data_IF_485942537974
#
_entry.id   IF_485942537974
#
_cell.length_a   1.000
_cell.length_b   1.000
_cell.length_c   1.000
_cell.angle_alpha   90.00
_cell.angle_beta   90.00
_cell.angle_gamma   90.00
#
_symmetry.space_group_name_H-M   'P 1'
#
loop_
_entity.id
_entity.type
_entity.pdbx_description
1 polymer ?
#
# COMPACT_ATOMS: atom_id res chain seq x y z
N UNK A 1 5.74 -6.68 -17.02
CA UNK A 1 5.94 -5.87 -16.39
C UNK A 1 4.51 -7.10 -15.57
N UNK A 2 3.81 -6.56 -14.39
CA UNK A 2 2.51 -6.73 -13.80
C UNK A 2 1.53 -7.49 -14.29
N UNK A 3 1.16 -6.98 -15.74
CA UNK A 3 0.10 -7.03 -16.34
C UNK A 3 0.53 -8.80 -16.90
N UNK A 4 1.56 -9.20 -17.08
CA UNK A 4 2.04 -10.73 -17.09
C UNK A 4 2.06 -11.68 -16.04
N UNK A 5 0.96 -12.24 -15.19
CA UNK A 5 0.73 -12.64 -14.04
C UNK A 5 1.77 -13.99 -14.16
N UNK A 6 1.31 -14.81 -15.51
CA UNK A 6 1.21 -16.29 -15.28
C UNK A 6 2.95 -16.09 -16.28
N UNK A 7 3.34 -15.41 -16.06
CA UNK A 7 4.74 -15.13 -16.56
C UNK A 7 5.68 -15.45 -15.34
N UNK A 8 5.44 -13.94 -14.30
CA UNK A 8 6.22 -13.77 -12.63
C UNK A 8 5.54 -15.21 -12.23
N UNK A 9 4.71 -15.92 -11.74
CA UNK A 9 4.27 -17.37 -11.16
C UNK A 9 5.15 -18.41 -11.82
N UNK A 10 5.11 -18.53 -13.14
CA UNK A 10 6.25 -19.38 -13.75
C UNK A 10 7.76 -19.28 -13.72
N UNK A 11 8.06 -17.83 -13.12
CA UNK A 11 9.34 -17.72 -12.82
C UNK A 11 9.44 -17.88 -11.18
N UNK A 12 9.01 -17.99 -10.51
CA UNK A 12 8.78 -18.47 -8.74
C UNK A 12 8.91 -19.45 -8.79
N UNK A 13 8.19 -20.63 -9.76
CA UNK A 13 7.78 -21.73 -9.74
C UNK A 13 9.40 -22.32 -10.36
N UNK A 14 9.92 -21.96 -11.27
CA UNK A 14 10.77 -22.70 -11.93
C UNK A 14 12.27 -22.07 -11.25
N UNK A 15 12.27 -21.34 -10.32
CA UNK A 15 12.89 -20.40 -9.06
C UNK A 15 12.97 -21.31 -7.82
N UNK A 16 12.18 -21.71 -7.57
CA UNK A 16 11.56 -22.48 -6.42
C UNK A 16 11.33 -21.19 -5.06
N UNK A 17 10.49 -20.25 -5.92
CA UNK A 17 10.36 -19.15 -4.86
C UNK A 17 8.72 -19.73 -4.76
N UNK A 18 8.92 -19.49 -3.53
CA UNK A 18 7.33 -20.01 -3.05
C UNK A 18 6.49 -19.20 -1.91
N UNK A 19 7.07 -18.37 -2.08
CA UNK A 19 6.08 -16.52 -1.42
C UNK A 19 6.41 -16.01 -1.98
N UNK A 20 5.14 -15.01 -2.62
CA UNK A 20 5.39 -13.11 -2.56
C UNK A 20 4.85 -12.74 -1.35
N UNK A 21 5.93 -11.94 -1.02
CA UNK A 21 5.58 -10.72 -0.09
C UNK A 21 4.92 -9.94 -0.48
N UNK A 22 3.98 -9.32 -0.54
CA UNK A 22 3.43 -8.65 -1.04
C UNK A 22 2.66 -7.26 -0.12
N UNK A 23 2.68 -5.93 -0.30
CA UNK A 23 2.06 -4.55 0.04
C UNK A 23 1.84 -3.47 -1.10
N UNK A 24 0.86 -2.50 -1.00
CA UNK A 24 0.72 -1.74 -1.61
C UNK A 24 1.88 -0.41 -2.15
N UNK A 25 2.45 -0.40 -1.39
CA UNK A 25 3.85 0.05 -1.60
C UNK A 25 5.23 -0.38 -2.10
N UNK A 26 4.97 -1.70 -2.73
CA UNK A 26 6.02 -2.36 -3.55
C UNK A 26 5.89 -2.06 -5.18
N UNK A 27 5.76 -1.16 -5.32
CA UNK A 27 6.39 -0.47 -6.61
C UNK A 27 7.94 0.11 -6.98
N UNK A 28 7.99 -0.49 -7.92
CA UNK A 28 9.67 -0.10 -8.72
C UNK A 28 9.91 1.71 -9.33
N UNK A 29 9.25 2.30 -8.08
CA UNK A 29 10.08 3.55 -8.31
C UNK A 29 11.26 3.86 -7.76
N UNK A 30 12.00 4.34 -8.72
CA UNK A 30 13.22 4.83 -8.83
C UNK A 30 13.21 6.23 -7.92
N UNK A 31 12.72 7.12 -7.83
CA UNK A 31 12.87 8.05 -7.33
C UNK A 31 12.77 7.73 -6.00
N UNK A 32 12.08 6.39 -5.43
CA UNK A 32 12.28 5.96 -3.52
C UNK A 32 13.37 5.36 -3.58
N UNK A 33 14.08 6.12 -2.69
CA UNK A 33 15.12 4.88 -1.96
C UNK A 33 14.79 5.07 -0.16
N UNK A 34 14.69 4.22 0.59
CA UNK A 34 14.29 4.25 1.76
C UNK A 34 14.87 5.04 2.87
N UNK A 35 15.68 5.86 2.15
CA UNK A 35 16.37 6.58 3.13
C UNK A 35 16.48 8.70 2.72
N UNK A 36 15.63 8.67 1.48
CA UNK A 36 15.58 9.60 0.69
C UNK A 36 14.79 10.47 1.64
N UNK A 37 15.02 11.96 1.62
CA UNK A 37 14.00 12.73 2.56
C UNK A 37 13.38 13.48 1.56
N UNK A 38 13.46 13.17 -0.08
CA UNK A 38 12.33 14.11 -0.87
C UNK A 38 12.11 13.14 -1.63
N UNK A 39 11.17 12.74 -1.98
CA UNK A 39 10.37 12.25 -3.18
C UNK A 39 10.17 13.47 -4.51
N UNK A 40 10.88 12.79 -5.79
CA UNK A 40 10.91 13.46 -7.02
C UNK A 40 9.79 13.03 -7.85
N UNK A 41 8.77 14.47 -7.74
CA UNK A 41 7.33 14.11 -8.84
C UNK A 41 7.70 13.20 -10.32
N UNK A 42 9.09 14.20 -11.14
CA UNK A 42 9.58 13.41 -12.15
C UNK A 42 10.34 12.32 -12.50
N UNK A 43 10.59 11.32 -11.14
CA UNK A 43 11.38 10.53 -11.62
C UNK A 43 10.30 9.06 -12.44
N UNK A 44 10.84 8.38 -12.74
CA UNK A 44 9.77 7.27 -13.17
C UNK A 44 9.09 6.33 -12.27
N UNK A 45 7.54 6.30 -12.35
CA UNK A 45 6.90 5.29 -11.64
C UNK A 45 6.05 4.46 -12.89
N UNK A 46 6.22 3.30 -12.55
CA UNK A 46 5.71 2.00 -13.40
C UNK A 46 4.57 1.63 -13.10
N UNK A 47 3.49 1.69 -13.73
CA UNK A 47 1.88 1.04 -13.70
C UNK A 47 2.72 -0.61 -13.94
N UNK A 48 1.95 -1.26 -12.82
CA UNK A 48 0.04 -0.48 -12.49
C UNK A 48 0.82 -0.68 -11.30
N UNK A 49 2.32 -0.43 -10.37
CA UNK A 49 2.38 -0.42 -8.92
C UNK A 49 2.32 1.47 -8.81
N UNK A 50 1.43 2.01 -9.42
CA UNK A 50 0.95 3.71 -9.71
C UNK A 50 -0.56 3.56 -8.56
N UNK A 51 -1.10 2.03 -8.90
CA UNK A 51 -1.93 2.12 -8.31
C UNK A 51 -2.23 1.60 -6.66
N UNK A 52 -3.11 2.16 -6.34
CA UNK A 52 -3.50 1.88 -4.60
C UNK A 52 -4.65 1.06 -3.77
N UNK A 53 -4.69 0.54 -3.01
CA UNK A 53 -5.75 -0.36 -2.76
C UNK A 53 -6.82 0.70 -2.79
N UNK A 54 -6.99 1.79 -3.06
CA UNK A 54 -7.98 3.02 -2.69
C UNK A 54 -8.60 3.64 -4.20
N UNK A 55 -9.83 3.94 -4.44
CA UNK A 55 -10.17 4.44 -5.67
C UNK A 55 -9.28 5.74 -5.29
N UNK A 56 -9.42 6.62 -6.71
CA UNK A 56 -9.21 7.96 -7.03
C UNK A 56 -10.71 8.57 -6.56
N UNK A 57 -11.29 9.98 -5.84
CA UNK A 57 -12.10 10.16 -5.48
C UNK A 57 -13.02 10.89 -6.87
N UNK A 58 -12.16 11.66 -7.77
CA UNK A 58 -12.41 12.55 -8.18
C UNK A 58 -12.05 14.10 -8.20
N UNK A 59 -12.15 14.26 -6.77
CA UNK A 59 -11.93 15.33 -6.08
C UNK A 59 -10.30 15.65 -5.80
N UNK A 60 -10.27 17.18 -5.89
CA UNK A 60 -8.89 17.70 -5.56
C UNK A 60 -7.54 17.36 -6.33
N UNK A 61 -7.01 17.89 -6.08
CA UNK A 61 -5.50 17.43 -6.33
C UNK A 61 -4.64 17.01 -5.03
N UNK A 62 -3.75 15.33 -5.74
CA UNK A 62 -3.18 15.07 -4.31
C UNK A 62 -1.78 15.23 -4.58
N UNK A 63 -0.40 14.96 -4.54
CA UNK A 63 0.72 15.21 -4.58
C UNK A 63 1.10 14.69 -5.51
N UNK A 64 0.54 13.77 -6.32
CA UNK A 64 0.84 13.21 -7.42
C UNK A 64 0.71 14.03 -8.59
N UNK A 65 -0.45 14.91 -8.47
CA UNK A 65 -0.96 15.81 -9.29
C UNK A 65 -2.52 15.39 -9.68
N UNK A 66 -2.40 14.16 -9.48
CA UNK A 66 -4.24 13.00 -9.92
C UNK A 66 -4.78 13.75 -8.80
N UNK A 67 -6.15 13.13 -9.25
CA UNK A 67 -7.07 13.43 -7.80
C UNK A 67 -7.36 12.54 -6.60
N UNK A 68 -7.46 13.01 -5.28
CA UNK A 68 -7.23 12.35 -4.52
C UNK A 68 -8.18 11.41 -4.08
N UNK A 69 -7.72 10.84 -2.95
CA UNK A 69 -8.33 8.96 -2.87
C UNK A 69 -9.35 9.77 -1.64
N UNK A 70 -10.22 8.26 -2.34
CA UNK A 70 -11.19 8.26 -0.86
C UNK A 70 -11.03 6.73 -0.69
N UNK A 71 -10.16 6.97 0.71
CA UNK A 71 -10.44 5.77 2.02
C UNK A 71 -11.57 4.78 2.15
N UNK A 72 -12.82 4.93 1.35
CA UNK A 72 -13.89 4.44 2.05
C UNK A 72 -14.02 3.63 1.16
N UNK A 73 -13.72 3.49 -0.76
CA UNK A 73 -13.44 2.61 -1.69
C UNK A 73 -12.58 2.17 -2.04
N UNK A 74 -12.56 0.72 -2.12
CA UNK A 74 -11.75 -0.31 -2.80
C UNK A 74 -11.74 -0.29 -4.23
N UNK A 75 -10.00 0.23 -4.79
CA UNK A 75 -9.97 0.66 -6.31
C UNK A 75 -10.18 -0.71 -6.69
N UNK A 76 -10.92 -0.66 -7.77
CA UNK A 76 -11.39 -2.84 -8.44
C UNK A 76 -10.08 -3.19 -9.17
N UNK A 77 -9.70 -2.19 -9.79
CA UNK A 77 -8.78 -2.71 -10.55
C UNK A 77 -7.68 -3.55 -9.99
N UNK A 78 -7.02 -2.93 -8.69
CA UNK A 78 -5.76 -3.24 -7.72
C UNK A 78 -6.28 -4.49 -7.37
N UNK A 79 -7.65 -4.44 -6.47
CA UNK A 79 -8.09 -5.72 -5.69
C UNK A 79 -7.80 -6.75 -6.82
N UNK A 80 -8.96 -7.04 -7.98
CA UNK A 80 -8.91 -7.86 -8.74
C UNK A 80 -7.29 -8.43 -9.42
N UNK A 81 -6.69 -7.58 -9.60
CA UNK A 81 -5.29 -8.12 -10.20
C UNK A 81 -4.35 -8.58 -9.34
N UNK A 82 -4.35 -8.43 -8.06
CA UNK A 82 -3.94 -9.17 -6.63
C UNK A 82 -4.80 -10.28 -6.62
N UNK A 83 -5.65 -10.46 -6.57
CA UNK A 83 -6.39 -11.74 -6.38
C UNK A 83 -6.14 -12.65 -7.62
N UNK A 84 -6.13 -12.25 -8.86
CA UNK A 84 -5.71 -13.18 -10.16
C UNK A 84 -4.22 -13.78 -9.72
N UNK A 85 -3.40 -12.94 -9.32
CA UNK A 85 -1.93 -13.13 -8.69
C UNK A 85 -2.37 -14.63 -7.95
N UNK A 86 -2.75 -14.43 -6.54
CA UNK A 86 -3.23 -15.19 -5.48
C UNK A 86 -3.46 -16.63 -6.49
N UNK A 87 -4.90 -16.83 -6.87
CA UNK A 87 -5.62 -17.57 -7.95
C UNK A 87 -4.11 -18.15 -8.94
N UNK A 88 -3.22 -17.63 -9.83
CA UNK A 88 -2.56 -18.20 -10.12
C UNK A 88 -1.17 -18.85 -9.71
N UNK A 89 -0.92 -18.14 -8.38
CA UNK A 89 -0.21 -18.41 -7.18
C UNK A 89 -0.66 -19.72 -6.56
N UNK A 90 -1.55 -20.38 -6.50
CA UNK A 90 -2.32 -21.39 -5.83
C UNK A 90 -2.41 -22.29 -6.45
N UNK A 91 -2.78 -22.37 -7.50
CA UNK A 91 -2.31 -23.65 -8.86
C UNK A 91 -0.99 -23.99 -9.11
N UNK A 92 0.13 -23.35 -8.70
CA UNK A 92 1.32 -23.39 -8.90
C UNK A 92 2.31 -23.69 -6.99
N UNK A 93 1.10 -23.79 -6.46
CA UNK A 93 2.22 -24.14 -4.95
C UNK A 93 2.54 -22.38 -4.50
N UNK A 94 2.49 -21.40 -4.57
CA UNK A 94 3.07 -20.16 -4.52
C UNK A 94 1.94 -19.40 -3.33
N UNK A 95 2.52 -19.12 -2.55
CA UNK A 95 1.76 -18.41 -1.45
C UNK A 95 1.56 -16.79 -1.45
N UNK A 96 0.75 -16.07 -1.25
CA UNK A 96 0.80 -14.40 -1.14
C UNK A 96 0.56 -14.09 0.29
N UNK A 97 1.88 -13.65 0.77
CA UNK A 97 2.25 -13.16 2.04
C UNK A 97 1.54 -11.70 1.73
N UNK A 98 0.26 -11.21 2.44
CA UNK A 98 -0.69 -9.87 2.15
C UNK A 98 -0.25 -9.47 3.05
N UNK A 99 0.78 -8.29 3.30
CA UNK A 99 0.78 -6.93 3.93
C UNK A 99 -0.47 -5.95 3.79
N UNK A 100 -1.08 -6.07 5.20
CA UNK A 100 -1.86 -4.65 4.76
C UNK A 100 -1.98 -3.57 5.23
N UNK A 101 -0.63 -3.27 5.61
CA UNK A 101 0.39 -1.87 5.10
C UNK A 101 1.16 -1.94 4.92
N UNK A 102 1.91 -0.56 3.89
CA UNK A 102 3.17 -0.66 3.81
C UNK A 102 4.02 -0.10 4.74
N UNK A 103 4.70 -0.30 5.38
CA UNK A 103 5.34 0.12 6.89
C UNK A 103 6.44 1.28 6.73
N UNK A 104 7.07 1.01 5.92
CA UNK A 104 8.15 2.57 5.15
C UNK A 104 7.54 4.08 5.23
N UNK A 105 5.97 3.45 4.37
CA UNK A 105 5.24 4.65 4.38
C UNK A 105 5.12 5.31 6.09
N UNK A 106 5.10 5.12 6.78
CA UNK A 106 4.90 5.05 8.34
C UNK A 106 5.71 5.34 9.25
N UNK A 107 7.04 4.62 8.88
CA UNK A 107 8.04 4.79 9.80
C UNK A 107 9.33 5.94 9.44
N UNK A 108 9.21 6.00 7.87
CA UNK A 108 10.09 6.55 7.09
C UNK A 108 9.58 8.06 6.31
N UNK A 109 9.07 8.58 7.56
CA UNK A 109 8.12 9.93 7.06
C UNK A 109 9.07 10.46 5.62
N UNK A 110 8.39 11.50 5.29
CA UNK A 110 9.29 12.23 4.22
C UNK A 110 8.54 11.75 2.59
N UNK A 111 10.16 11.29 2.11
CA UNK A 111 10.14 10.49 0.50
C UNK A 111 8.37 9.61 0.79
N UNK A 112 8.94 8.99 1.56
CA UNK A 112 7.86 7.80 1.77
C UNK A 112 6.52 7.71 2.33
N UNK A 113 6.11 8.85 2.47
CA UNK A 113 4.71 9.24 3.33
C UNK A 113 4.60 10.70 2.01
N UNK A 114 5.24 11.14 1.50
CA UNK A 114 4.61 12.03 0.82
C UNK A 114 3.44 11.75 -0.40
N UNK A 115 3.32 10.32 -0.89
CA UNK A 115 2.03 9.81 -1.45
C UNK A 115 1.55 9.21 -1.25
N UNK A 116 1.98 8.45 0.24
CA UNK A 116 1.06 7.91 0.80
C UNK A 116 -1.06 8.34 1.22
N UNK A 117 -1.67 7.55 0.05
CA UNK A 117 -2.81 7.68 0.24
C UNK A 117 -3.71 8.49 1.90
N UNK A 118 -3.13 7.91 2.83
CA UNK A 118 -3.50 7.86 4.11
C UNK A 118 -2.97 9.53 5.08
N UNK A 119 -2.71 9.84 3.65
CA UNK A 119 -1.92 11.78 3.95
C UNK A 119 -2.79 12.44 3.84
N UNK A 120 -3.32 12.96 4.88
CA UNK A 120 -4.20 14.35 4.17
C UNK A 120 -4.28 15.25 3.36
N UNK A 121 -3.18 15.33 2.55
CA UNK A 121 -3.38 16.00 1.65
C UNK A 121 -3.73 15.18 0.49
N UNK A 122 -3.45 14.05 0.60
CA UNK A 122 -3.83 12.69 -0.67
C UNK A 122 -4.89 12.64 -0.45
N UNK A 123 -5.85 12.64 0.54
CA UNK A 123 -6.98 12.07 0.67
C UNK A 123 -8.63 12.91 0.77
N UNK A 124 -9.50 12.46 0.73
CA UNK A 124 -10.85 13.66 1.31
C UNK A 124 -11.51 12.87 2.47
N UNK A 125 -10.96 12.26 3.00
CA UNK A 125 -11.82 11.47 4.21
C UNK A 125 -10.93 11.99 5.50
N UNK A 126 -10.35 13.34 5.75
CA UNK A 126 -10.23 14.10 6.89
C UNK A 126 -9.54 13.28 7.84
N UNK A 127 -8.21 12.58 7.76
CA UNK A 127 -7.75 11.62 8.37
C UNK A 127 -6.72 12.36 9.37
N UNK A 128 -6.73 13.59 9.59
CA UNK A 128 -6.48 14.64 10.78
C UNK A 128 -5.00 14.31 11.03
N UNK A 129 -3.97 14.13 9.61
CA UNK A 129 -2.57 14.15 9.98
C UNK A 129 -1.99 15.46 9.50
N UNK A 130 -0.84 15.72 10.65
CA UNK A 130 -0.66 17.18 10.08
C UNK A 130 0.09 17.65 8.52
N UNK A 131 0.08 18.50 8.45
CA UNK A 131 0.42 18.99 7.01
C UNK A 131 1.21 20.41 7.28
N UNK A 132 2.56 20.70 6.82
CA UNK A 132 3.29 19.29 5.55
C UNK A 132 3.91 18.26 7.06
N UNK A 133 3.66 16.81 6.59
CA UNK A 133 4.71 16.02 7.30
C UNK A 133 5.91 16.46 7.98
N UNK A 134 6.15 16.93 8.53
CA UNK A 134 7.18 16.44 9.33
C UNK A 134 8.41 15.49 9.06
N UNK A 135 9.76 15.89 8.19
CA UNK A 135 10.55 14.82 8.32
C UNK A 135 10.82 14.47 9.81
N UNK A 136 10.75 12.68 9.95
CA UNK A 136 10.88 12.81 11.22
C UNK A 136 12.09 11.96 11.90
N UNK A 137 13.39 12.00 10.32
CA UNK A 137 14.87 11.82 10.90
C UNK A 137 15.19 10.44 12.00
N UNK A 138 15.61 10.55 13.21
CA UNK A 138 15.92 9.64 14.32
C UNK A 138 14.60 9.37 14.97
N UNK A 139 13.56 9.53 14.51
CA UNK A 139 12.25 10.34 15.40
C UNK A 139 10.77 9.29 14.78
N UNK A 140 11.42 8.26 13.38
CA UNK A 140 11.24 7.79 12.85
C UNK A 140 9.53 7.25 13.22
N UNK A 141 9.02 6.65 14.01
CA UNK A 141 7.73 6.03 14.81
C UNK A 141 6.92 7.27 15.16
N UNK A 142 7.22 8.41 14.73
CA UNK A 142 6.42 9.52 14.94
C UNK A 142 4.92 9.20 14.39
N UNK A 143 4.95 9.03 12.75
CA UNK A 143 3.82 8.86 11.88
C UNK A 143 3.12 7.78 12.68
N UNK A 144 3.89 6.57 12.91
CA UNK A 144 3.21 5.19 13.39
C UNK A 144 2.76 5.28 14.45
N UNK A 145 2.58 6.12 15.68
CA UNK A 145 2.30 6.43 16.81
C UNK A 145 0.82 6.85 16.38
N UNK A 146 0.93 8.15 15.16
CA UNK A 146 -0.41 8.91 15.07
C UNK A 146 -0.89 7.43 13.83
N UNK A 147 -0.26 7.08 12.92
CA UNK A 147 -0.94 6.03 12.47
C UNK A 147 -1.79 5.04 13.01
N UNK A 148 -1.57 4.15 13.82
CA UNK A 148 -2.03 3.58 14.58
C UNK A 148 -2.53 3.62 15.65
N UNK A 149 -2.84 5.13 16.05
CA UNK A 149 -3.81 5.38 17.32
C UNK A 149 -5.68 5.11 16.69
N UNK A 150 -6.33 4.55 17.32
CA UNK A 150 -7.32 3.56 17.28
C UNK A 150 -8.24 4.80 17.92
N UNK A 151 -7.60 6.05 18.49
CA UNK A 151 -8.26 6.56 19.63
C UNK A 151 -9.01 7.94 18.59
N UNK A 152 -8.39 8.18 17.53
CA UNK A 152 -8.97 8.89 16.07
C UNK A 152 -10.05 7.75 15.70
N UNK A 153 -11.35 8.80 15.82
CA UNK A 153 -12.64 8.17 15.74
C UNK A 153 -12.86 8.17 14.08
N UNK A 154 -12.16 9.25 13.16
CA UNK A 154 -12.33 8.46 11.44
C UNK A 154 -11.29 7.54 11.15
N UNK A 155 -9.91 7.65 11.62
CA UNK A 155 -9.01 6.71 11.58
C UNK A 155 -9.11 5.92 11.89
N UNK A 156 -9.55 5.19 13.11
CA UNK A 156 -10.16 4.22 13.60
C UNK A 156 -11.55 3.15 12.50
N UNK A 157 -11.95 4.38 11.85
CA UNK A 157 -13.38 3.68 10.97
C UNK A 157 -12.61 3.25 9.98
N UNK A 158 -11.97 3.82 9.14
CA UNK A 158 -11.07 3.41 8.06
C UNK A 158 -9.85 2.58 8.15
N UNK A 159 -9.40 2.35 8.83
CA UNK A 159 -8.76 0.86 9.17
C UNK A 159 -9.89 0.02 9.55
N UNK A 160 -10.52 -0.09 10.20
CA UNK A 160 -11.69 -1.03 10.51
C UNK A 160 -11.81 -1.53 8.58
N UNK A 161 -12.69 -0.49 8.06
CA UNK A 161 -12.97 -0.64 6.60
C UNK A 161 -12.47 -1.38 5.67
N UNK A 162 -10.66 -0.62 6.07
CA UNK A 162 -9.77 -0.78 4.78
C UNK A 162 -9.29 -2.61 5.31
N UNK A 163 -9.26 -2.65 6.64
CA UNK A 163 -8.59 -4.47 6.89
C UNK A 163 -10.03 -5.13 6.59
N UNK A 164 -11.03 -5.03 7.08
CA UNK A 164 -12.15 -5.91 6.01
C UNK A 164 -12.60 -6.00 4.50
N UNK A 165 -11.90 -4.89 4.34
CA UNK A 165 -11.48 -4.98 2.31
C UNK A 165 -10.16 -5.80 2.46
N UNK A 166 -9.25 -5.93 3.23
CA UNK A 166 -8.27 -6.61 3.01
C UNK A 166 -8.57 -8.58 2.97
N UNK A 167 -9.54 -8.61 4.14
CA UNK A 167 -10.00 -10.05 4.38
C UNK A 167 -10.92 -10.04 3.14
N UNK A 168 -11.98 -9.60 3.07
CA UNK A 168 -12.94 -10.24 2.02
C UNK A 168 -12.59 -10.41 0.76
N UNK A 169 -11.84 -9.16 0.19
CA UNK A 169 -10.91 -9.52 -1.13
C UNK A 169 -10.15 -10.85 -1.37
N UNK A 170 -9.59 -11.18 -0.11
CA UNK A 170 -8.82 -12.51 -0.20
C UNK A 170 -9.10 -13.88 0.46
N UNK A 171 -10.72 -13.67 1.31
CA UNK A 171 -10.55 -14.59 2.70
C UNK A 171 -11.02 -16.22 1.91
N UNK A 172 -11.28 -16.56 0.60
CA UNK A 172 -11.58 -17.71 0.06
C UNK A 172 -10.32 -18.58 -0.97
N UNK A 173 -9.44 -17.91 -0.83
CA UNK A 173 -8.05 -18.17 -1.46
C UNK A 173 -7.40 -18.78 -0.40
N UNK A 174 -7.04 -19.87 -0.59
CA UNK A 174 -5.88 -21.31 0.75
C UNK A 174 -4.90 -20.56 0.66
N UNK A 175 -3.94 -19.67 -0.42
CA UNK A 175 -2.48 -19.77 0.07
C UNK A 175 -2.71 -18.34 0.46
N UNK A 176 -3.35 -17.39 0.56
CA UNK A 176 -2.98 -16.33 1.29
C UNK A 176 -2.67 -16.54 3.05
N UNK A 177 -1.96 -15.51 2.64
CA UNK A 177 -1.72 -15.27 4.59
C UNK A 177 -1.35 -13.43 4.82
N UNK A 178 -2.20 -13.14 5.91
CA UNK A 178 -2.94 -11.83 6.10
C UNK A 178 -1.90 -11.44 7.08
N UNK A 179 -1.05 -10.14 6.90
CA UNK A 179 0.07 -9.75 7.66
C UNK A 179 -0.62 -8.24 8.14
N UNK A 180 -0.45 -7.95 9.28
CA UNK A 180 -0.95 -6.36 9.33
C UNK A 180 0.19 -5.55 8.93
N UNK A 181 1.42 -5.50 8.64
CA UNK A 181 3.35 -5.26 7.91
C UNK A 181 4.16 -6.21 8.22
N UNK A 182 5.40 -5.98 7.19
CA UNK A 182 6.80 -6.74 8.08
C UNK A 182 7.48 -4.98 9.12
N UNK A 183 8.35 -5.63 9.86
CA UNK A 183 8.82 -4.39 10.71
C UNK A 183 7.62 -3.74 11.57
N UNK A 184 6.51 -4.12 11.50
CA UNK A 184 5.75 -4.01 12.78
C UNK A 184 6.08 -3.75 14.38
N UNK A 185 5.67 -2.13 14.68
CA UNK A 185 6.27 -1.40 15.97
C UNK A 185 5.45 -1.18 16.47
N UNK A 186 4.11 -1.30 16.19
CA UNK A 186 2.72 -0.86 17.08
C UNK A 186 2.73 -1.98 18.14
#
# INVERSE_FOLDING_TARGET
YTDRIDSTVNYMKRNNLVVLDHNYGLWLDRRRDDHERIRRRNADSWAPFYEQPFARSGQGKAWDGLTKYDLTRPNRWYWSRLRQFAEKGAEQGVLLYHENYFQHNILEAGAHWVDSPWRSANNINNTGFAEPVNFAGDKRIFVADMFYDVTHPVRRQLHRQYIRTCLNELADLPNVVQLVSSEYTG
#
